data_IF_982938721409
#
_entry.id   IF_982938721409
#
_cell.length_a   1.000
_cell.length_b   1.000
_cell.length_c   1.000
_cell.angle_alpha   90.00
_cell.angle_beta   90.00
_cell.angle_gamma   90.00
#
_symmetry.space_group_name_H-M   'P 1'
#
loop_
_entity.id
_entity.type
_entity.pdbx_description
1 polymer ?
#
# COMPACT_ATOMS: atom_id res chain seq x y z
N UNK A 1 -14.17 3.14 20.45
CA UNK A 1 -13.86 4.69 20.50
C UNK A 1 -12.88 5.16 18.91
N UNK A 2 -11.86 4.39 18.77
CA UNK A 2 -11.48 4.53 17.11
C UNK A 2 -12.16 4.36 15.93
N UNK A 3 -12.82 3.20 16.35
CA UNK A 3 -14.10 3.00 14.91
C UNK A 3 -15.31 4.49 15.28
N UNK A 4 -15.41 4.93 16.18
CA UNK A 4 -16.32 5.43 16.37
C UNK A 4 -15.88 7.23 15.43
N UNK A 5 -14.35 7.50 15.88
CA UNK A 5 -13.73 8.53 15.33
C UNK A 5 -13.60 8.27 14.12
N UNK A 6 -13.39 7.37 13.62
CA UNK A 6 -12.97 6.87 11.85
C UNK A 6 -14.43 7.13 11.42
N UNK A 7 -15.63 6.85 11.64
CA UNK A 7 -16.78 6.85 10.91
C UNK A 7 -17.02 8.64 10.62
N UNK A 8 -16.71 9.43 12.15
CA UNK A 8 -17.05 10.64 12.20
C UNK A 8 -16.26 10.99 11.24
N UNK A 9 -14.75 10.85 10.57
CA UNK A 9 -14.07 11.46 9.98
C UNK A 9 -14.20 10.94 8.55
N UNK A 10 -14.84 9.72 7.88
CA UNK A 10 -15.07 9.64 6.96
C UNK A 10 -16.34 10.44 6.02
N UNK A 11 -17.20 11.09 6.97
CA UNK A 11 -18.49 11.67 6.77
C UNK A 11 -17.88 12.81 5.66
N UNK A 12 -17.13 13.79 6.76
CA UNK A 12 -16.92 15.00 6.38
C UNK A 12 -15.69 14.83 4.56
N UNK A 13 -15.15 13.36 4.71
CA UNK A 13 -14.24 13.38 3.95
C UNK A 13 -15.09 12.48 2.39
N UNK A 14 -16.17 12.10 2.78
CA UNK A 14 -16.95 12.06 1.65
C UNK A 14 -17.84 12.98 0.82
N UNK A 15 -17.80 14.23 1.89
CA UNK A 15 -18.44 15.26 1.31
C UNK A 15 -17.55 15.90 0.59
N UNK A 16 -16.38 15.88 1.12
CA UNK A 16 -15.15 16.24 0.11
C UNK A 16 -14.76 15.81 -1.23
N UNK A 17 -15.20 14.54 -1.46
CA UNK A 17 -15.33 14.05 -2.43
C UNK A 17 -16.28 14.37 -3.41
N UNK A 18 -17.75 14.25 -2.87
CA UNK A 18 -19.06 14.53 -3.96
C UNK A 18 -18.47 16.28 -4.01
N UNK A 19 -18.17 17.01 -3.25
CA UNK A 19 -17.84 18.18 -3.85
C UNK A 19 -16.80 18.81 -4.49
N UNK A 20 -15.73 17.93 -5.13
CA UNK A 20 -14.90 17.60 -5.84
C UNK A 20 -15.42 16.99 -7.08
N UNK A 21 -15.58 15.81 -7.23
CA UNK A 21 -16.35 14.83 -8.08
C UNK A 21 -17.35 16.14 -8.79
N UNK A 22 -18.08 16.84 -8.25
CA UNK A 22 -19.24 17.98 -8.95
C UNK A 22 -18.57 18.68 -9.28
N UNK A 23 -17.77 19.46 -8.92
CA UNK A 23 -16.74 20.57 -9.30
C UNK A 23 -15.60 20.38 -10.11
N UNK A 24 -15.65 18.99 -10.42
CA UNK A 24 -13.99 18.74 -11.29
C UNK A 24 -13.61 19.95 -12.83
N UNK A 25 -14.61 19.76 -13.55
CA UNK A 25 -15.10 20.83 -14.45
C UNK A 25 -14.70 22.11 -14.58
N UNK A 26 -14.76 22.73 -12.69
CA UNK A 26 -14.64 24.18 -12.63
C UNK A 26 -13.46 24.66 -12.18
N UNK A 27 -12.46 23.81 -11.61
CA UNK A 27 -11.36 23.60 -10.73
C UNK A 27 -9.88 24.07 -11.93
N UNK A 28 -9.03 24.50 -11.71
CA UNK A 28 -7.76 24.26 -12.59
C UNK A 28 -7.36 22.88 -11.85
N UNK A 29 -7.00 22.58 -13.00
CA UNK A 29 -6.20 21.24 -13.36
C UNK A 29 -5.44 20.61 -11.89
N UNK A 30 -4.45 21.64 -11.61
CA UNK A 30 -3.32 21.81 -10.73
C UNK A 30 -4.11 21.89 -9.19
N UNK A 31 -5.14 22.68 -8.83
CA UNK A 31 -5.61 22.91 -8.06
C UNK A 31 -6.76 21.65 -7.52
N UNK A 32 -7.24 20.82 -8.87
CA UNK A 32 -8.42 19.67 -8.87
C UNK A 32 -7.56 18.62 -8.21
N UNK A 33 -6.04 18.37 -8.68
CA UNK A 33 -5.11 17.37 -8.48
C UNK A 33 -4.80 17.35 -6.99
N UNK A 34 -4.47 18.48 -6.35
CA UNK A 34 -3.99 18.62 -4.99
C UNK A 34 -4.94 18.28 -3.90
N UNK A 35 -6.39 18.20 -4.27
CA UNK A 35 -7.19 17.92 -3.46
C UNK A 35 -7.46 16.71 -3.93
N UNK A 36 -7.70 16.15 -4.85
CA UNK A 36 -7.35 14.77 -4.99
C UNK A 36 -6.01 14.00 -4.09
N UNK A 37 -5.11 14.84 -3.91
CA UNK A 37 -3.96 14.15 -3.60
C UNK A 37 -4.25 14.49 -2.46
N UNK A 38 -4.70 15.49 -1.32
CA UNK A 38 -5.04 15.30 -0.15
C UNK A 38 -5.85 14.03 0.52
N UNK A 39 -6.89 14.31 -0.43
CA UNK A 39 -8.14 13.07 -0.02
C UNK A 39 -8.03 12.02 0.18
N UNK A 40 -7.06 11.25 -1.09
CA UNK A 40 -6.41 10.39 -0.44
C UNK A 40 -5.22 10.21 0.28
N UNK A 41 -4.80 11.18 0.82
CA UNK A 41 -3.85 10.54 1.83
C UNK A 41 -4.83 10.17 3.12
N UNK A 42 -5.78 11.57 3.30
CA UNK A 42 -6.44 11.19 4.53
C UNK A 42 -7.62 9.68 4.94
N UNK A 43 -7.54 9.94 3.44
CA UNK A 43 -8.26 8.53 3.11
C UNK A 43 -7.26 7.42 3.66
N UNK A 44 -6.43 7.02 3.44
CA UNK A 44 -5.12 6.17 3.70
C UNK A 44 -4.94 6.58 5.60
N UNK A 45 -4.78 7.37 6.14
CA UNK A 45 -4.34 7.14 7.05
C UNK A 45 -5.88 6.41 8.22
N UNK A 46 -7.10 7.20 7.73
CA UNK A 46 -8.34 6.51 8.50
C UNK A 46 -8.03 5.22 7.95
N UNK A 47 -7.40 4.46 7.13
CA UNK A 47 -7.90 2.82 6.68
C UNK A 47 -6.49 2.85 7.57
N UNK A 48 -5.58 2.86 7.78
CA UNK A 48 -4.49 2.84 8.84
C UNK A 48 -4.91 3.00 10.27
N UNK A 49 -5.47 3.80 10.51
CA UNK A 49 -5.77 4.05 11.81
C UNK A 49 -7.24 3.14 12.48
N UNK A 50 -7.96 2.61 11.54
CA UNK A 50 -9.08 1.59 11.27
C UNK A 50 -8.08 0.27 11.64
N UNK A 51 -7.32 0.12 11.14
CA UNK A 51 -6.56 -1.27 10.90
C UNK A 51 -5.60 -1.24 12.43
N UNK A 52 -5.46 -0.29 12.82
CA UNK A 52 -4.11 -0.24 13.96
C UNK A 52 -5.30 -0.79 15.11
N UNK A 53 -6.49 -0.23 15.11
CA UNK A 53 -7.48 -0.41 15.86
C UNK A 53 -7.67 -2.01 15.81
N UNK A 54 -8.36 -2.16 14.77
CA UNK A 54 -8.84 -3.40 14.73
C UNK A 54 -7.55 -5.12 15.01
N UNK A 55 -6.20 -4.39 15.14
CA UNK A 55 -4.79 -5.24 15.29
C UNK A 55 -5.08 -5.29 16.86
N UNK A 56 -6.06 -4.70 17.39
CA UNK A 56 -5.58 -4.46 19.37
C UNK A 56 -7.38 -4.79 19.43
N UNK A 57 -8.01 -4.98 18.76
CA UNK A 57 -9.24 -5.83 19.02
C UNK A 57 -9.30 -7.34 19.38
N UNK A 58 -10.44 -7.61 19.97
CA UNK A 58 -10.61 -8.84 20.05
C UNK A 58 -11.43 -10.00 18.85
N UNK A 59 -11.52 -9.21 18.11
CA UNK A 59 -12.84 -9.96 16.76
C UNK A 59 -11.87 -9.14 15.90
N UNK A 60 -11.39 -10.21 14.59
CA UNK A 60 -11.25 -9.86 13.43
C UNK A 60 -11.78 -10.69 12.61
N UNK A 61 -12.84 -9.85 12.01
CA UNK A 61 -13.90 -10.47 10.83
C UNK A 61 -13.10 -10.30 9.38
N UNK A 62 -11.96 -11.39 9.20
CA UNK A 62 -12.01 -11.34 7.72
C UNK A 62 -12.30 -12.37 6.77
N UNK A 63 -12.83 -12.35 6.30
CA UNK A 63 -13.37 -12.58 5.17
C UNK A 63 -12.66 -13.57 3.80
N UNK A 64 -12.28 -14.49 4.22
CA UNK A 64 -11.52 -15.49 3.86
C UNK A 64 -12.51 -16.22 2.13
N UNK A 65 -11.51 -15.78 1.02
CA UNK A 65 -12.13 -16.56 -0.10
C UNK A 65 -10.92 -16.62 -0.85
N UNK A 66 -11.52 -16.92 -2.09
CA UNK A 66 -10.65 -17.37 -3.60
C UNK A 66 -10.73 -16.19 -4.17
N UNK A 67 -9.64 -15.45 -3.93
CA UNK A 67 -9.21 -14.00 -5.01
C UNK A 67 -8.63 -14.31 -6.01
N UNK A 68 -8.91 -13.63 -7.34
CA UNK A 68 -8.03 -13.43 -8.93
C UNK A 68 -6.68 -12.46 -7.67
N UNK A 69 -5.74 -12.73 -8.02
CA UNK A 69 -4.54 -11.79 -7.42
C UNK A 69 -4.52 -10.46 -8.26
N UNK A 70 -4.69 -10.72 -9.31
CA UNK A 70 -4.36 -9.34 -10.87
C UNK A 70 -5.99 -8.39 -10.07
N UNK A 71 -7.19 -8.80 -9.85
CA UNK A 71 -8.06 -7.78 -9.33
C UNK A 71 -7.61 -7.03 -8.31
N UNK A 72 -6.92 -7.97 -7.16
CA UNK A 72 -6.86 -6.92 -5.74
C UNK A 72 -5.66 -6.08 -6.38
N UNK A 73 -4.70 -6.17 -7.22
CA UNK A 73 -3.52 -5.50 -7.42
C UNK A 73 -4.50 -4.54 -8.43
N UNK A 74 -4.89 -4.63 -9.26
CA UNK A 74 -5.61 -3.57 -10.51
C UNK A 74 -6.80 -2.99 -9.31
N UNK A 75 -7.02 -3.10 -8.78
CA UNK A 75 -8.05 -2.29 -7.35
C UNK A 75 -6.80 -1.08 -6.61
N UNK A 76 -5.72 -1.85 -6.35
CA UNK A 76 -4.96 -0.87 -5.67
C UNK A 76 -4.20 -0.26 -6.35
N UNK A 77 -4.26 0.02 -7.85
CA UNK A 77 -3.48 0.32 -8.71
C UNK A 77 -4.39 1.92 -8.95
N UNK A 78 -5.69 1.25 -9.34
CA UNK A 78 -7.12 2.62 -10.15
C UNK A 78 -7.11 3.39 -8.62
N UNK A 79 -6.83 2.82 -7.45
CA UNK A 79 -7.22 4.15 -6.29
C UNK A 79 -5.42 5.15 -6.04
N UNK A 80 -4.11 4.58 -6.57
CA UNK A 80 -3.38 4.95 -6.67
C UNK A 80 -3.11 5.78 -8.19
N UNK A 81 -3.79 5.38 -9.14
CA UNK A 81 -3.50 6.02 -10.24
C UNK A 81 -2.88 7.91 -10.44
N UNK A 82 -4.15 8.37 -9.76
CA UNK A 82 -3.90 9.87 -9.75
C UNK A 82 -2.20 10.58 -9.64
N UNK A 83 -1.77 9.46 -8.05
CA UNK A 83 -0.49 9.83 -7.90
C UNK A 83 0.88 9.06 -8.79
N UNK A 84 0.53 7.86 -9.13
CA UNK A 84 1.48 7.39 -10.43
C UNK A 84 1.23 7.64 -11.69
N UNK A 85 0.10 8.47 -11.80
CA UNK A 85 0.37 9.48 -13.19
C UNK A 85 1.39 10.71 -13.17
N UNK A 86 0.79 11.40 -12.04
CA UNK A 86 1.46 12.73 -11.63
C UNK A 86 3.29 12.51 -11.44
N UNK A 87 3.54 11.39 -11.12
CA UNK A 87 5.04 11.38 -10.54
C UNK A 87 5.11 10.09 -12.02
N UNK A 88 5.01 9.84 -12.91
CA UNK A 88 5.26 9.59 -14.09
C UNK A 88 5.66 8.05 -14.21
N UNK A 89 4.78 7.32 -13.45
CA UNK A 89 5.60 5.62 -13.16
C UNK A 89 5.45 5.17 -14.16
N UNK A 90 6.16 3.95 -14.65
CA UNK A 90 5.87 2.98 -15.28
C UNK A 90 5.72 1.49 -14.46
N UNK A 91 4.83 1.53 -14.55
CA UNK A 91 3.88 0.41 -13.90
C UNK A 91 4.21 -1.05 -15.11
N UNK A 92 4.64 -1.98 -14.36
CA UNK A 92 4.57 -3.37 -15.46
C UNK A 92 4.64 -4.44 -14.49
N UNK A 93 3.51 -5.34 -14.97
CA UNK A 93 2.59 -6.43 -14.46
C UNK A 93 2.66 -7.69 -15.42
N UNK A 94 3.72 -8.37 -14.57
CA UNK A 94 4.48 -9.72 -14.99
C UNK A 94 3.43 -10.96 -14.35
N UNK A 95 1.93 -10.59 -14.56
CA UNK A 95 1.12 -11.27 -13.77
C UNK A 95 0.91 -13.02 -14.83
N UNK A 96 0.93 -14.07 -14.16
CA UNK A 96 -0.36 -14.98 -14.57
C UNK A 96 -1.60 -15.06 -13.93
N UNK A 97 -2.10 -15.97 -14.78
CA UNK A 97 -3.67 -15.76 -14.09
C UNK A 97 -3.96 -16.60 -12.96
N UNK A 98 -3.37 -16.25 -11.49
CA UNK A 98 -3.75 -16.89 -10.30
C UNK A 98 -4.38 -16.51 -9.32
N UNK A 99 -4.91 -17.38 -8.85
CA UNK A 99 -5.93 -17.33 -7.73
C UNK A 99 -5.48 -17.43 -6.25
N UNK A 100 -5.48 -16.79 -5.11
CA UNK A 100 -4.97 -16.92 -3.76
C UNK A 100 -6.13 -17.22 -2.80
N UNK A 101 -6.10 -18.14 -1.88
CA UNK A 101 -7.12 -17.71 -0.59
C UNK A 101 -6.90 -16.71 0.39
N UNK A 102 -7.58 -15.80 0.18
CA UNK A 102 -7.46 -14.39 1.07
C UNK A 102 -8.74 -13.87 1.61
N UNK A 103 -8.38 -12.68 2.50
CA UNK A 103 -9.19 -11.45 2.84
C UNK A 103 -9.04 -10.52 1.73
N UNK A 104 -9.81 -9.97 0.77
CA UNK A 104 -9.96 -9.00 0.03
C UNK A 104 -9.66 -7.68 0.57
N UNK A 105 -10.03 -7.42 1.30
CA UNK A 105 -9.78 -5.54 2.31
C UNK A 105 -8.37 -6.15 3.03
N UNK A 106 -8.07 -6.95 3.73
CA UNK A 106 -6.60 -6.96 4.24
C UNK A 106 -5.65 -7.18 3.27
N UNK A 107 -5.64 -7.93 1.97
CA UNK A 107 -5.11 -7.77 1.10
C UNK A 107 -4.69 -6.53 0.07
N UNK A 108 -5.97 -6.05 -0.67
CA UNK A 108 -5.48 -4.65 -0.86
C UNK A 108 -4.87 -3.34 -0.17
N UNK A 109 -5.23 -3.64 1.42
CA UNK A 109 -4.85 -2.77 2.00
C UNK A 109 -3.55 -3.05 2.25
N UNK A 110 -2.61 -4.41 2.08
CA UNK A 110 -1.05 -4.81 2.84
C UNK A 110 -0.49 -4.46 1.29
N UNK A 111 -1.21 -4.35 0.14
CA UNK A 111 -0.70 -4.00 -0.75
C UNK A 111 -0.68 -2.67 -1.22
N UNK A 112 -1.65 -1.95 -0.64
CA UNK A 112 -1.93 -0.15 -0.69
C UNK A 112 -0.36 0.27 -0.03
N UNK A 113 -0.36 -0.31 1.27
CA UNK A 113 0.81 0.31 1.78
C UNK A 113 2.09 -0.33 0.99
N UNK A 114 2.23 -1.35 0.50
CA UNK A 114 3.51 -1.57 -0.58
C UNK A 114 3.65 -0.03 -1.69
N UNK A 115 2.63 0.25 -2.15
CA UNK A 115 2.28 0.73 -3.33
C UNK A 115 2.69 2.46 -2.62
N UNK A 116 2.21 2.66 -1.54
CA UNK A 116 2.23 3.61 -1.14
C UNK A 116 3.57 4.24 -0.95
N UNK A 117 4.30 2.94 -0.40
CA UNK A 117 5.94 3.09 -0.26
C UNK A 117 6.36 3.84 -1.11
N UNK A 118 6.35 2.88 -2.67
CA UNK A 118 7.20 3.44 -3.39
C UNK A 118 6.50 4.67 -3.85
N UNK A 119 5.36 5.07 -4.36
CA UNK A 119 5.36 6.47 -4.53
C UNK A 119 6.07 7.30 -3.91
N UNK A 120 5.96 7.45 -2.22
CA UNK A 120 6.24 7.94 -1.38
C UNK A 120 8.37 7.89 -1.72
N UNK A 121 8.83 7.22 -2.16
CA UNK A 121 10.11 7.16 -1.72
C UNK A 121 10.70 7.18 -3.72
N UNK A 122 9.55 7.21 -4.44
CA UNK A 122 9.63 7.60 -6.05
C UNK A 122 10.90 8.36 -6.48
N UNK A 123 12.10 7.76 -6.88
CA UNK A 123 13.05 9.15 -7.74
C UNK A 123 12.02 9.60 -8.98
N UNK A 124 13.57 10.10 -10.09
CA UNK A 124 13.11 10.37 -11.70
C UNK A 124 12.71 9.06 -12.15
N UNK A 125 11.52 9.04 -13.05
CA UNK A 125 11.58 7.64 -14.08
C UNK A 125 11.17 6.36 -13.32
N UNK A 126 10.45 6.71 -12.21
CA UNK A 126 10.19 5.44 -11.12
C UNK A 126 9.41 4.46 -11.80
N UNK A 127 9.63 3.52 -11.44
CA UNK A 127 9.16 2.00 -12.20
C UNK A 127 8.98 1.16 -11.19
N UNK A 128 7.50 0.77 -10.89
CA UNK A 128 6.59 -0.37 -10.32
C UNK A 128 6.21 -1.31 -10.64
N UNK A 129 7.07 -2.13 -10.31
CA UNK A 129 7.19 -4.26 -11.03
C UNK A 129 6.27 -5.10 -9.95
N UNK A 130 5.11 -5.51 -10.60
CA UNK A 130 4.87 -6.79 -10.23
C UNK A 130 5.15 -7.79 -11.37
N UNK A 131 5.45 -9.18 -10.32
CA UNK A 131 5.69 -10.32 -11.18
C UNK A 131 5.52 -11.40 -10.14
N UNK A 132 5.42 -12.50 -10.08
CA UNK A 132 4.43 -14.10 -9.90
C UNK A 132 5.91 -15.09 -9.94
N UNK A 133 6.26 -15.65 -9.09
CA UNK A 133 6.69 -16.56 -8.84
C UNK A 133 5.85 -17.87 -8.32
N UNK A 134 5.67 -18.66 -8.69
CA UNK A 134 5.36 -19.89 -8.86
C UNK A 134 6.36 -21.07 -8.15
N UNK A 135 6.20 -21.35 -6.70
CA UNK A 135 7.34 -21.91 -6.27
C UNK A 135 7.05 -23.52 -6.11
N UNK A 136 6.13 -24.02 -7.01
CA UNK A 136 4.99 -25.53 -6.40
C UNK A 136 4.08 -25.85 -5.15
N UNK A 137 5.00 -24.93 -3.71
CA UNK A 137 4.59 -25.16 -3.16
C UNK A 137 4.31 -23.58 -1.96
N UNK A 138 4.27 -22.94 -2.80
CA UNK A 138 3.72 -21.08 -2.57
C UNK A 138 3.77 -20.51 -3.66
N UNK A 139 2.79 -19.31 -3.77
CA UNK A 139 2.80 -18.38 -4.62
C UNK A 139 3.24 -17.40 -3.89
N UNK A 140 4.67 -16.43 -4.81
CA UNK A 140 4.79 -16.03 -4.42
C UNK A 140 4.91 -14.39 -5.17
N UNK A 141 4.33 -12.90 -4.87
CA UNK A 141 3.96 -11.82 -5.68
C UNK A 141 5.37 -10.88 -5.15
N UNK A 142 6.09 -10.44 -5.82
CA UNK A 142 7.11 -9.55 -5.71
C UNK A 142 6.54 -8.50 -6.04
N UNK A 143 6.83 -7.22 -5.54
CA UNK A 143 6.35 -6.15 -5.76
C UNK A 143 8.34 -4.88 -5.38
N UNK A 144 8.56 -4.42 -6.42
CA UNK A 144 9.89 -3.96 -6.86
C UNK A 144 9.72 -2.32 -7.12
N UNK A 145 10.34 -1.59 -6.95
CA UNK A 145 10.41 0.18 -7.12
C UNK A 145 11.84 -0.15 -7.42
N UNK A 146 11.56 0.93 -8.06
CA UNK A 146 13.82 1.50 -8.58
C UNK A 146 13.92 2.75 -7.82
N UNK A 147 13.18 2.42 -6.25
CA UNK A 147 13.90 3.78 -6.14
C UNK A 147 15.00 3.56 -4.81
N UNK A 148 15.56 4.81 -3.94
CA UNK A 148 16.67 4.93 -3.39
C UNK A 148 17.30 3.31 -2.52
N UNK A 149 16.04 2.69 -2.39
CA UNK A 149 16.23 1.18 -1.75
C UNK A 149 16.58 1.54 0.01
N UNK A 150 17.35 0.69 0.71
CA UNK A 150 17.42 0.79 2.51
C UNK A 150 18.57 0.14 2.17
N UNK A 151 19.17 0.50 3.26
CA UNK A 151 20.64 0.30 3.88
C UNK A 151 20.32 -1.04 4.31
N UNK A 152 21.67 -1.99 4.04
CA UNK A 152 22.06 -3.45 4.77
C UNK A 152 21.36 -3.44 6.02
N UNK A 153 22.17 -2.40 6.81
CA UNK A 153 21.72 -2.10 7.97
C UNK A 153 20.49 -2.06 8.60
N UNK A 154 19.84 -1.08 7.91
CA UNK A 154 18.10 -1.24 8.06
C UNK A 154 17.00 -1.48 7.51
N UNK A 155 17.81 -3.10 6.60
CA UNK A 155 16.70 -4.05 6.00
C UNK A 155 16.02 -4.46 7.15
N UNK A 156 17.01 -5.43 8.41
CA UNK A 156 16.07 -6.15 9.27
C UNK A 156 14.57 -5.33 9.84
N UNK A 157 15.01 -4.16 9.73
CA UNK A 157 13.81 -2.89 10.76
C UNK A 157 12.77 -2.85 9.59
N UNK A 158 12.86 -2.77 8.50
CA UNK A 158 11.50 -2.15 7.65
C UNK A 158 10.16 -2.40 7.98
N UNK A 159 10.00 -3.40 8.70
CA UNK A 159 8.92 -3.98 9.20
C UNK A 159 8.12 -3.85 10.49
N UNK A 160 9.26 -2.63 11.23
CA UNK A 160 9.44 -2.86 12.48
C UNK A 160 8.36 -1.14 12.95
N UNK A 161 7.92 -1.17 14.36
CA UNK A 161 7.21 -0.20 14.38
C UNK A 161 7.53 1.47 13.97
N UNK A 162 6.80 1.87 13.78
CA UNK A 162 7.73 3.97 13.70
C UNK A 162 9.31 3.52 12.88
N UNK A 163 9.41 2.50 12.32
CA UNK A 163 10.52 2.40 11.57
C UNK A 163 10.63 3.50 10.58
N UNK A 164 11.46 4.24 10.43
CA UNK A 164 11.19 5.50 9.39
C UNK A 164 12.70 5.53 8.35
N UNK A 165 14.05 4.78 8.49
CA UNK A 165 14.86 4.76 8.11
C UNK A 165 15.94 6.05 8.37
N UNK A 166 16.98 6.05 8.02
CA UNK A 166 18.29 6.85 8.15
C UNK A 166 18.00 8.44 6.57
N UNK A 167 16.68 8.24 6.01
CA UNK A 167 16.44 8.98 4.64
C UNK A 167 16.85 10.05 4.94
N UNK A 168 17.52 11.26 5.11
CA UNK A 168 18.36 11.61 5.89
C UNK A 168 17.89 13.69 5.81
N UNK A 169 16.91 13.82 4.42
CA UNK A 169 16.23 15.04 4.73
C UNK A 169 14.66 15.28 4.80
N UNK A 170 13.66 13.87 4.86
CA UNK A 170 12.56 13.88 4.83
C UNK A 170 12.07 13.54 6.49
N UNK A 171 12.47 13.78 7.65
CA UNK A 171 12.58 12.97 9.24
C UNK A 171 11.04 13.55 9.21
N UNK A 172 10.52 14.33 9.00
CA UNK A 172 9.15 15.02 9.47
C UNK A 172 7.56 14.03 8.66
N UNK A 173 7.88 13.46 7.50
CA UNK A 173 6.58 12.94 6.63
C UNK A 173 6.47 11.48 6.50
N UNK A 174 6.89 10.66 7.24
CA UNK A 174 6.85 9.22 7.76
C UNK A 174 6.47 8.82 8.80
N UNK A 175 5.43 8.55 9.04
CA UNK A 175 4.97 7.55 10.30
C UNK A 175 5.26 5.96 10.44
N UNK A 176 6.08 5.74 9.92
CA UNK A 176 6.59 4.09 9.94
C UNK A 176 5.32 3.31 10.65
N UNK A 177 4.63 3.49 9.62
CA UNK A 177 3.66 2.44 10.32
C UNK A 177 2.84 1.71 9.08
N UNK A 178 3.24 2.40 7.74
CA UNK A 178 2.66 1.56 6.34
C UNK A 178 3.58 -0.22 6.41
N UNK A 179 5.10 -0.25 6.45
CA UNK A 179 5.21 -1.57 6.13
C UNK A 179 4.92 -2.38 7.70
N UNK A 180 4.78 -1.68 8.97
CA UNK A 180 4.76 -2.48 10.19
C UNK A 180 3.10 -3.10 10.24
N UNK A 181 2.16 -2.34 9.49
CA UNK A 181 0.72 -2.53 9.36
C UNK A 181 0.50 -3.57 8.31
N UNK A 182 1.27 -3.67 7.42
CA UNK A 182 0.89 -4.73 6.56
C UNK A 182 1.83 -5.75 6.74
N UNK A 183 2.79 -6.20 7.73
CA UNK A 183 3.29 -7.29 8.28
C UNK A 183 2.69 -7.51 9.30
N UNK A 184 2.16 -6.76 9.84
CA UNK A 184 0.68 -7.71 10.87
C UNK A 184 -0.39 -8.12 10.04
N UNK A 185 -0.99 -7.39 8.98
CA UNK A 185 -2.06 -8.00 8.34
C UNK A 185 -1.71 -8.75 7.55
N UNK A 186 -0.41 -9.26 6.95
CA UNK A 186 -0.08 -10.21 6.54
C UNK A 186 -0.14 -11.50 6.96
N UNK A 187 0.62 -11.41 8.56
CA UNK A 187 0.49 -12.69 9.70
C UNK A 187 -0.93 -12.83 9.97
N UNK A 188 -1.95 -11.95 10.12
CA UNK A 188 -3.31 -12.41 10.21
C UNK A 188 -4.53 -12.84 9.38
N UNK A 189 -3.50 -12.68 7.35
CA UNK A 189 -4.03 -13.50 6.81
C UNK A 189 -3.15 -14.54 6.48
N UNK A 190 -2.34 -15.39 7.65
CA UNK A 190 -1.41 -16.44 6.94
C UNK A 190 -0.22 -15.86 6.20
N UNK A 191 -0.20 -14.89 6.16
CA UNK A 191 0.92 -14.54 4.54
C UNK A 191 2.51 -14.60 5.61
N UNK A 192 3.59 -14.44 4.43
CA UNK A 192 4.84 -14.35 4.85
C UNK A 192 4.77 -13.00 4.27
N UNK A 193 5.64 -11.32 4.91
CA UNK A 193 5.95 -10.67 4.44
C UNK A 193 7.66 -10.91 4.41
N UNK A 194 8.17 -10.64 3.27
CA UNK A 194 9.63 -10.34 3.40
C UNK A 194 10.07 -8.66 2.47
N UNK A 195 11.42 -8.60 2.65
CA UNK A 195 11.82 -7.53 2.23
C UNK A 195 13.38 -7.81 1.61
N UNK A 196 13.58 -7.40 -0.10
CA UNK A 196 14.87 -7.09 -0.07
C UNK A 196 15.14 -5.37 -1.11
N UNK A 197 16.63 -5.41 -0.36
CA UNK A 197 16.96 -3.89 -0.97
C UNK A 197 18.21 -4.05 -1.59
N UNK A 198 18.45 -3.22 -2.62
CA UNK A 198 19.77 -2.75 -3.22
C UNK A 198 19.80 -1.45 -3.04
N UNK A 199 20.52 -0.60 -2.05
CA UNK A 199 20.84 0.24 -1.39
C UNK A 199 21.41 1.05 -3.17
N UNK A 200 20.53 2.34 -3.43
CA UNK A 200 20.51 3.06 -4.62
C UNK A 200 20.11 2.83 -6.52
N UNK A 201 19.46 1.35 -5.80
CA UNK A 201 18.77 0.15 -6.86
C UNK A 201 17.65 0.00 -6.71
N UNK A 202 16.79 0.31 -5.74
CA UNK A 202 15.48 -0.09 -5.51
C UNK A 202 14.84 -1.33 -4.21
N UNK A 203 13.99 -0.97 -4.22
CA UNK A 203 13.44 -2.26 -2.70
C UNK A 203 12.64 -2.70 -3.60
N UNK A 204 12.44 -4.09 -2.90
CA UNK A 204 11.25 -5.11 -3.12
C UNK A 204 10.75 -5.46 -2.05
N UNK A 205 8.98 -5.89 -2.02
CA UNK A 205 8.32 -6.49 -0.99
C UNK A 205 7.61 -7.85 -1.23
N UNK A 206 7.92 -9.04 -0.71
CA UNK A 206 7.61 -10.15 -1.22
C UNK A 206 6.43 -11.04 -0.73
N UNK A 207 5.04 -11.00 -0.97
CA UNK A 207 4.19 -11.48 -0.31
C UNK A 207 4.36 -13.26 -0.84
N UNK A 208 4.62 -14.03 0.20
CA UNK A 208 4.13 -15.21 -0.22
C UNK A 208 3.04 -15.93 0.44
N UNK A 209 1.94 -16.49 -0.34
CA UNK A 209 0.82 -16.79 -0.51
C UNK A 209 1.66 -18.68 -0.17
N UNK A 210 0.79 -19.42 1.26
CA UNK A 210 1.00 -20.58 1.20
C UNK A 210 0.01 -21.41 0.53
N UNK A 211 -0.05 -22.73 -0.25
CA UNK A 211 -0.66 -23.24 -1.05
C UNK A 211 -1.81 -23.82 -0.14
N UNK A 212 -3.05 -24.00 -0.25
CA UNK A 212 -4.20 -24.09 0.51
C UNK A 212 -4.94 -25.31 -0.59
#
# INVERSE_FOLDING_TARGET
YVELWAHEVKTPLALLTLVLDNRRDTLPEAVGFKLDYVRNRMQAFIDQMLYYARLRGARRDYRFERLALRSCIDEVLDDYRPLLEEKHFRVELRLADETVFSDRRGLCFLLGQVVSNSVKYALEKPVLAFSLENGGTATVLSIRDNGPGVRACDLPYVFEKGFTGDSGHEKNKATGMGLYLAREVAKDLGLTLTAASDWGAGFAVRVTFPVV
#
